data_IF_379193635147
#
_entry.id   IF_379193635147
#
_cell.length_a   1.000
_cell.length_b   1.000
_cell.length_c   1.000
_cell.angle_alpha   90.00
_cell.angle_beta   90.00
_cell.angle_gamma   90.00
#
_symmetry.space_group_name_H-M   'P 1'
#
loop_
_entity.id
_entity.type
_entity.pdbx_description
1 polymer ?
#
# COMPACT_ATOMS: atom_id res chain seq x y z
N UNK A 1 -2.97 12.05 -30.93
CA UNK A 1 -3.03 12.71 -29.60
C UNK A 1 -4.37 13.09 -28.73
N UNK A 2 -4.59 14.34 -29.28
CA UNK A 2 -6.20 14.71 -28.57
C UNK A 2 -7.34 13.58 -28.30
N UNK A 3 -7.51 12.61 -29.01
CA UNK A 3 -8.18 11.36 -28.44
C UNK A 3 -7.40 10.29 -27.83
N UNK A 4 -6.69 10.24 -27.83
CA UNK A 4 -6.24 9.76 -26.63
C UNK A 4 -5.96 10.40 -25.17
N UNK A 5 -5.93 11.23 -24.99
CA UNK A 5 -6.03 12.24 -23.86
C UNK A 5 -7.25 12.23 -23.30
N UNK A 6 -8.08 12.24 -24.52
CA UNK A 6 -9.58 12.50 -23.80
C UNK A 6 -10.20 11.30 -23.50
N UNK A 7 -9.65 10.16 -23.80
CA UNK A 7 -10.02 8.82 -23.15
C UNK A 7 -9.31 8.40 -21.70
N UNK A 8 -7.89 8.98 -21.60
CA UNK A 8 -7.55 8.48 -20.26
C UNK A 8 -7.72 10.03 -19.15
N UNK A 9 -8.59 10.59 -19.62
CA UNK A 9 -9.00 11.55 -18.57
C UNK A 9 -10.59 11.36 -18.12
N UNK A 10 -11.28 10.23 -19.00
CA UNK A 10 -12.92 10.28 -19.23
C UNK A 10 -12.84 9.24 -17.96
N UNK A 11 -13.89 9.93 -16.76
CA UNK A 11 -13.79 9.68 -15.34
C UNK A 11 -15.24 8.34 -15.68
N UNK A 12 -15.63 8.41 -16.48
CA UNK A 12 -16.72 7.02 -16.90
C UNK A 12 -16.13 5.70 -17.02
N UNK A 13 -15.08 6.11 -18.40
CA UNK A 13 -13.92 4.86 -18.80
C UNK A 13 -13.10 4.67 -17.52
N UNK A 14 -12.18 5.57 -17.10
CA UNK A 14 -11.56 5.12 -16.03
C UNK A 14 -12.01 4.63 -15.19
N UNK A 15 -13.69 4.57 -14.07
CA UNK A 15 -14.06 4.62 -12.94
C UNK A 15 -14.53 2.90 -13.84
N UNK A 16 -15.24 2.95 -15.01
CA UNK A 16 -15.43 1.28 -15.22
C UNK A 16 -14.46 0.65 -15.22
N UNK A 17 -12.71 1.06 -15.72
CA UNK A 17 -11.97 0.26 -15.59
C UNK A 17 -11.63 0.06 -14.29
N UNK A 18 -11.52 0.90 -13.02
CA UNK A 18 -11.25 0.86 -11.98
C UNK A 18 -11.90 -0.42 -11.14
N UNK A 19 -13.27 -0.17 -11.12
CA UNK A 19 -14.14 -1.30 -10.72
C UNK A 19 -14.45 -2.55 -11.32
N UNK A 20 -14.29 -2.20 -12.70
CA UNK A 20 -14.74 -3.81 -13.46
C UNK A 20 -13.54 -4.68 -13.75
N UNK A 21 -11.98 -3.35 -13.80
CA UNK A 21 -11.43 -5.07 -13.90
C UNK A 21 -11.21 -5.68 -12.18
N UNK A 22 -11.44 -4.75 -11.27
CA UNK A 22 -11.02 -5.17 -9.72
C UNK A 22 -12.47 -6.24 -9.20
N UNK A 23 -13.47 -6.30 -10.09
CA UNK A 23 -14.44 -7.22 -9.69
C UNK A 23 -14.73 -8.63 -10.79
N UNK A 24 -14.22 -7.64 -11.94
CA UNK A 24 -13.99 -9.00 -13.47
C UNK A 24 -13.54 -10.88 -12.64
N UNK A 25 -12.17 -10.51 -12.31
CA UNK A 25 -11.57 -12.19 -11.46
C UNK A 25 -12.28 -12.62 -10.46
N UNK A 26 -12.96 -12.11 -9.83
CA UNK A 26 -13.80 -12.53 -8.34
C UNK A 26 -15.03 -12.93 -8.75
N UNK A 27 -15.54 -12.15 -9.68
CA UNK A 27 -17.20 -12.54 -10.21
C UNK A 27 -16.90 -13.87 -10.73
N UNK A 28 -16.18 -14.01 -12.09
CA UNK A 28 -15.49 -14.85 -12.83
C UNK A 28 -15.03 -16.07 -11.79
N UNK A 29 -14.20 -16.24 -10.85
CA UNK A 29 -14.04 -17.31 -9.55
C UNK A 29 -15.32 -17.45 -8.91
N UNK A 30 -16.05 -16.54 -8.51
CA UNK A 30 -17.51 -17.02 -7.54
C UNK A 30 -18.36 -18.16 -8.79
N UNK A 31 -18.74 -17.91 -10.26
CA UNK A 31 -19.23 -18.03 -10.94
C UNK A 31 -18.47 -19.76 -11.53
N UNK A 32 -17.72 -20.31 -11.08
CA UNK A 32 -16.52 -21.06 -11.05
C UNK A 32 -16.82 -21.87 -10.34
N UNK A 33 -17.09 -21.56 -9.11
CA UNK A 33 -17.32 -22.05 -7.58
C UNK A 33 -15.37 -22.43 -7.00
N UNK A 34 -14.64 -21.17 -7.56
CA UNK A 34 -13.53 -21.23 -6.81
C UNK A 34 -13.48 -21.03 -5.55
N UNK A 35 -12.66 -21.89 -4.77
CA UNK A 35 -12.26 -20.88 -3.33
C UNK A 35 -11.18 -19.93 -3.58
N UNK A 36 -11.81 -18.71 -2.81
CA UNK A 36 -10.49 -17.67 -1.99
C UNK A 36 -9.63 -18.01 -0.60
N UNK A 37 -8.52 -17.87 -0.84
CA UNK A 37 -7.73 -18.23 0.34
C UNK A 37 -7.75 -17.48 0.88
N UNK A 38 -7.44 -16.45 1.01
CA UNK A 38 -7.32 -15.21 1.08
C UNK A 38 -8.52 -14.76 2.10
N UNK A 39 -9.58 -14.86 1.44
CA UNK A 39 -11.16 -14.41 1.77
C UNK A 39 -11.22 -15.28 2.71
N UNK A 40 -11.12 -16.14 2.95
CA UNK A 40 -11.19 -17.37 4.00
C UNK A 40 -10.31 -17.42 5.18
N UNK A 41 -9.18 -17.10 5.35
CA UNK A 41 -8.87 -17.14 6.26
C UNK A 41 -8.74 -15.53 7.58
N UNK A 42 -9.44 -14.48 6.02
CA UNK A 42 -10.18 -13.39 6.96
C UNK A 42 -11.09 -13.63 7.27
N UNK A 43 -11.95 -14.27 6.65
CA UNK A 43 -13.59 -14.85 7.64
C UNK A 43 -12.77 -15.61 8.80
N UNK A 44 -12.27 -16.79 8.62
CA UNK A 44 -11.47 -17.42 9.86
C UNK A 44 -10.68 -16.44 11.60
N UNK A 45 -10.08 -14.97 10.50
CA UNK A 45 -9.72 -14.52 11.54
C UNK A 45 -10.91 -13.87 12.67
N UNK A 46 -12.27 -13.42 11.76
CA UNK A 46 -13.34 -13.17 12.93
C UNK A 46 -14.16 -14.24 13.72
N UNK A 47 -13.94 -15.50 12.60
CA UNK A 47 -14.76 -17.11 13.50
C UNK A 47 -13.98 -16.91 14.42
N UNK A 48 -12.69 -17.24 14.40
CA UNK A 48 -11.50 -17.61 15.28
C UNK A 48 -11.70 -16.35 16.49
N UNK A 49 -11.68 -15.35 16.31
CA UNK A 49 -11.96 -14.05 17.41
C UNK A 49 -13.42 -14.38 18.24
N UNK A 50 -13.95 -14.68 18.04
CA UNK A 50 -15.85 -15.23 18.62
C UNK A 50 -15.03 -16.00 19.44
N UNK A 51 -14.94 -17.41 18.64
CA UNK A 51 -14.40 -18.73 19.74
C UNK A 51 -13.42 -18.44 20.32
N UNK A 52 -12.83 -17.88 19.87
CA UNK A 52 -11.56 -18.13 21.09
C UNK A 52 -10.15 -19.30 20.94
N UNK A 53 -10.85 -19.23 19.64
CA UNK A 53 -9.24 -20.23 18.71
C UNK A 53 -8.35 -19.27 18.57
N UNK A 54 -7.07 -19.78 18.83
CA UNK A 54 -5.56 -19.06 17.97
C UNK A 54 -6.07 -18.81 16.56
N UNK A 55 -5.87 -17.62 16.33
CA UNK A 55 -5.93 -16.48 15.10
C UNK A 55 -4.84 -17.13 14.39
N UNK A 56 -3.42 -17.73 15.03
CA UNK A 56 -2.47 -17.64 14.27
C UNK A 56 -1.76 -19.42 13.83
N UNK A 57 -2.52 -20.12 15.09
CA UNK A 57 -2.51 -21.89 14.26
C UNK A 57 -3.29 -22.10 12.86
N UNK A 58 -2.29 -22.95 12.48
CA UNK A 58 -2.60 -23.79 11.67
C UNK A 58 -3.63 -24.28 11.22
N UNK A 59 -4.89 -24.00 10.33
CA UNK A 59 -5.75 -24.58 9.95
C UNK A 59 -6.22 -25.59 8.41
N UNK A 60 -5.32 -26.33 8.05
CA UNK A 60 -5.71 -26.94 6.58
C UNK A 60 -6.94 -27.45 6.34
N UNK A 61 -7.61 -27.96 7.66
CA UNK A 61 -9.30 -28.25 6.76
C UNK A 61 -10.02 -26.73 7.14
N UNK A 62 -9.60 -25.11 6.16
CA UNK A 62 -10.29 -24.16 6.02
C UNK A 62 -9.21 -23.28 5.10
N UNK A 63 -7.99 -23.48 5.09
CA UNK A 63 -6.78 -22.61 4.36
C UNK A 63 -5.61 -22.99 4.27
N UNK A 64 -5.57 -23.09 3.27
CA UNK A 64 -3.63 -23.56 3.16
C UNK A 64 -2.11 -22.59 3.41
N UNK A 65 -2.84 -21.48 4.19
CA UNK A 65 -1.83 -20.43 4.87
C UNK A 65 -2.25 -19.87 5.92
N UNK A 66 -0.94 -19.23 6.49
CA UNK A 66 -1.45 -18.68 8.11
C UNK A 66 -1.93 -17.51 7.74
N UNK A 67 -2.90 -16.82 8.78
CA UNK A 67 -3.45 -15.41 9.43
C UNK A 67 -2.49 -14.45 9.87
N UNK A 68 -2.39 -13.72 9.25
CA UNK A 68 -0.83 -12.90 9.50
C UNK A 68 -1.31 -11.16 10.39
N UNK A 69 -2.75 -10.81 10.41
CA UNK A 69 -3.26 -9.91 10.63
C UNK A 69 -3.70 -9.69 12.15
N UNK A 70 -3.69 -8.64 12.78
CA UNK A 70 -3.64 -8.50 13.88
C UNK A 70 -5.87 -8.57 14.08
N UNK A 71 -5.33 -8.47 15.80
CA UNK A 71 -7.11 -8.88 16.52
C UNK A 71 -7.96 -7.56 15.97
N UNK A 72 -7.56 -6.58 15.44
CA UNK A 72 -8.66 -5.29 15.10
C UNK A 72 -9.17 -6.25 13.57
N UNK A 73 -8.84 -6.69 12.80
CA UNK A 73 -9.22 -7.20 11.45
C UNK A 73 -10.37 -7.90 11.43
N UNK A 74 -10.61 -8.67 12.69
CA UNK A 74 -11.53 -9.48 12.98
C UNK A 74 -13.29 -8.71 12.92
N UNK A 75 -12.83 -7.45 13.27
CA UNK A 75 -14.03 -6.27 13.50
C UNK A 75 -14.36 -5.71 11.76
N UNK A 76 -13.05 -5.59 11.53
CA UNK A 76 -13.13 -5.04 9.55
C UNK A 76 -13.53 -6.06 9.21
N UNK A 77 -13.84 -7.08 9.49
CA UNK A 77 -13.99 -8.54 8.16
C UNK A 77 -15.29 -9.15 8.89
N UNK A 78 -16.37 -8.74 10.02
CA UNK A 78 -16.82 -8.94 10.18
C UNK A 78 -18.50 -8.97 9.33
N UNK A 79 -18.27 -7.64 9.43
CA UNK A 79 -19.56 -7.19 8.27
C UNK A 79 -19.46 -8.37 6.58
N UNK A 80 -18.66 -8.87 6.14
CA UNK A 80 -18.29 -9.77 5.16
C UNK A 80 -18.60 -11.11 5.55
N UNK A 81 -18.12 -11.22 6.51
CA UNK A 81 -17.65 -12.90 7.39
C UNK A 81 -18.97 -14.09 7.48
N UNK A 82 -20.02 -12.81 7.92
CA UNK A 82 -21.75 -13.20 8.39
C UNK A 82 -22.21 -13.19 6.92
N UNK A 83 -21.82 -12.87 6.06
CA UNK A 83 -22.68 -12.99 4.45
C UNK A 83 -22.42 -14.68 3.78
N UNK A 84 -22.96 -15.34 2.87
CA UNK A 84 -22.24 -16.15 2.16
C UNK A 84 -21.14 -15.91 1.19
N UNK A 85 -20.07 -16.78 1.45
CA UNK A 85 -18.78 -16.25 0.74
C UNK A 85 -18.84 -15.50 -0.26
N UNK A 86 -19.48 -16.25 -1.77
CA UNK A 86 -20.24 -15.81 -3.13
C UNK A 86 -20.53 -13.83 -2.72
N UNK A 87 -21.03 -13.76 -1.83
CA UNK A 87 -21.98 -12.07 -1.40
C UNK A 87 -20.32 -11.57 -0.77
N UNK A 88 -19.68 -12.20 0.48
CA UNK A 88 -19.16 -11.34 1.26
C UNK A 88 -17.68 -11.32 0.40
N UNK A 89 -17.14 -12.03 -0.34
CA UNK A 89 -16.18 -12.14 -0.80
C UNK A 89 -16.44 -10.61 -2.13
N UNK A 90 -16.95 -10.63 -3.04
CA UNK A 90 -17.54 -9.51 -3.95
C UNK A 90 -17.54 -8.39 -3.42
N UNK A 91 -18.41 -8.22 -2.07
CA UNK A 91 -18.37 -6.76 -1.07
C UNK A 91 -17.23 -6.35 -0.65
N UNK A 92 -16.27 -7.39 0.08
CA UNK A 92 -14.87 -7.31 0.42
C UNK A 92 -14.04 -6.43 -0.38
N UNK A 93 -13.97 -6.85 -1.88
CA UNK A 93 -13.47 -6.83 -2.88
C UNK A 93 -13.41 -5.23 -3.21
N UNK A 94 -14.91 -4.71 -3.39
CA UNK A 94 -15.81 -3.54 -3.71
C UNK A 94 -15.27 -2.36 -2.73
N UNK A 95 -14.96 -2.93 -1.53
CA UNK A 95 -15.30 -2.18 -0.72
C UNK A 95 -13.50 -1.43 -0.65
N UNK A 96 -12.42 -2.82 -0.75
CA UNK A 96 -10.80 -2.54 -0.91
C UNK A 96 -11.23 -1.31 -2.24
N UNK A 97 -11.33 -1.94 -3.18
CA UNK A 97 -11.41 -0.80 -4.34
C UNK A 97 -11.61 0.76 -4.22
N UNK A 98 -13.15 0.46 -3.41
CA UNK A 98 -13.89 1.71 -3.09
C UNK A 98 -12.85 2.90 -2.14
N UNK A 99 -12.72 2.67 -1.46
CA UNK A 99 -12.01 2.82 -0.41
C UNK A 99 -10.46 3.41 -0.77
N UNK A 100 -9.92 2.72 -1.66
CA UNK A 100 -8.21 3.34 -2.25
C UNK A 100 -9.07 4.41 -3.43
N UNK A 101 -10.22 3.98 -4.11
CA UNK A 101 -10.56 4.79 -5.10
C UNK A 101 -11.12 6.50 -4.04
N UNK A 102 -11.85 6.33 -3.22
CA UNK A 102 -11.87 7.98 -2.34
C UNK A 102 -10.73 8.14 -1.85
N UNK A 103 -10.00 7.58 -1.21
CA UNK A 103 -8.64 8.19 -0.59
C UNK A 103 -7.42 8.89 -2.17
N UNK A 104 -7.45 7.88 -3.07
CA UNK A 104 -6.79 9.11 -4.06
C UNK A 104 -7.53 10.21 -4.65
N UNK A 105 -8.91 10.13 -4.34
CA UNK A 105 -9.63 10.99 -5.60
C UNK A 105 -9.67 12.13 -4.18
N UNK A 106 -9.48 12.01 -3.22
CA UNK A 106 -9.46 13.62 -1.79
C UNK A 106 -8.00 13.77 -1.79
N UNK A 107 -7.11 13.49 -2.46
CA UNK A 107 -5.76 13.73 -2.65
C UNK A 107 -5.55 15.32 -3.36
N UNK A 108 -4.66 15.89 -2.70
CA UNK A 108 -4.60 17.56 -3.25
C UNK A 108 -3.60 17.90 -3.99
N UNK A 109 -4.05 16.79 -5.51
CA UNK A 109 -3.40 16.86 -6.98
C UNK A 109 -4.22 18.10 -7.48
N UNK A 110 -3.62 18.48 -8.94
CA UNK A 110 -4.74 18.90 -9.80
C UNK A 110 -5.46 18.96 -10.55
N UNK A 111 -6.53 19.98 -10.69
CA UNK A 111 -8.25 19.14 -11.17
C UNK A 111 -7.88 18.29 -11.78
N UNK A 112 -8.84 16.84 -11.61
CA UNK A 112 -9.15 15.88 -12.21
C UNK A 112 -7.72 14.92 -12.52
N UNK A 113 -6.15 15.30 -12.38
CA UNK A 113 -5.46 14.30 -12.38
C UNK A 113 -5.35 12.96 -11.25
N UNK A 114 -6.30 12.99 -10.40
CA UNK A 114 -6.10 11.82 -9.67
C UNK A 114 -6.91 10.52 -10.39
N UNK A 115 -7.80 11.12 -11.72
CA UNK A 115 -8.31 9.79 -12.89
C UNK A 115 -6.86 9.51 -13.39
N UNK A 116 -5.94 10.00 -13.64
CA UNK A 116 -4.65 9.47 -14.08
C UNK A 116 -4.14 8.48 -13.16
N UNK A 117 -4.04 8.75 -11.99
CA UNK A 117 -3.31 7.97 -10.74
C UNK A 117 -4.97 6.45 -10.57
N UNK A 118 -5.75 7.14 -10.74
CA UNK A 118 -6.61 5.64 -11.07
C UNK A 118 -6.14 4.95 -12.08
N UNK A 119 -6.33 5.34 -13.12
CA UNK A 119 -5.74 4.93 -14.84
C UNK A 119 -4.16 3.85 -14.71
N UNK A 120 -3.54 4.43 -13.89
CA UNK A 120 -2.02 3.60 -13.88
C UNK A 120 -2.08 2.62 -12.64
N UNK A 121 -2.71 3.06 -11.71
CA UNK A 121 -2.92 1.52 -10.66
C UNK A 121 -3.84 1.01 -10.89
N UNK A 122 -4.95 0.76 -12.12
CA UNK A 122 -5.70 0.11 -12.45
C UNK A 122 -5.25 -1.64 -12.55
N UNK A 123 -4.50 -1.67 -12.71
CA UNK A 123 -3.90 -2.99 -13.40
C UNK A 123 -3.24 -3.97 -11.93
N UNK A 124 -2.46 -3.01 -11.10
CA UNK A 124 -1.99 -3.68 -9.90
C UNK A 124 -3.20 -3.67 -8.75
N UNK A 125 -4.08 -3.50 -8.87
CA UNK A 125 -5.48 -2.92 -7.76
C UNK A 125 -6.16 -4.33 -8.30
N UNK A 126 -6.41 -4.66 -9.90
CA UNK A 126 -6.68 -6.16 -10.10
C UNK A 126 -6.14 -7.42 -10.01
N UNK A 127 -5.08 -6.76 -10.14
CA UNK A 127 -3.37 -7.95 -9.54
C UNK A 127 -4.16 -8.36 -7.92
N UNK A 128 -4.18 -7.11 -6.76
CA UNK A 128 -4.91 -7.22 -5.91
C UNK A 128 -6.20 -7.66 -5.50
N UNK A 129 -7.18 -7.44 -6.10
CA UNK A 129 -8.30 -7.95 -5.93
C UNK A 129 -8.49 -9.40 -6.43
N UNK A 130 -7.78 -10.10 -7.35
CA UNK A 130 -7.44 -11.23 -7.99
C UNK A 130 -7.09 -11.83 -6.73
N UNK A 131 -6.58 -11.65 -5.97
CA UNK A 131 -5.94 -12.50 -4.57
C UNK A 131 -6.73 -12.24 -3.20
N UNK A 132 -7.73 -11.06 -3.42
CA UNK A 132 -8.54 -10.56 -2.88
C UNK A 132 -8.02 -10.29 -1.37
N UNK A 133 -7.02 -9.26 -1.78
CA UNK A 133 -5.91 -9.09 -0.74
C UNK A 133 -6.28 -7.70 0.27
N UNK A 134 -5.97 -7.62 1.36
CA UNK A 134 -6.52 -6.35 2.01
C UNK A 134 -5.48 -5.06 1.48
N UNK A 135 -4.17 -5.35 1.24
CA UNK A 135 -3.35 -4.41 0.59
C UNK A 135 -3.96 -2.75 0.09
N UNK A 136 -5.32 -2.66 -0.79
CA UNK A 136 -5.56 -1.71 -1.04
C UNK A 136 -6.19 -0.70 0.43
N UNK A 137 -6.82 -1.78 1.14
CA UNK A 137 -7.23 -0.84 1.92
C UNK A 137 -6.21 -0.28 3.13
N UNK A 138 -4.79 -1.15 3.07
CA UNK A 138 -3.98 -0.37 3.85
C UNK A 138 -3.26 0.75 2.91
N UNK A 139 -2.90 0.59 1.52
CA UNK A 139 -2.63 1.73 0.92
C UNK A 139 -3.99 2.96 1.47
N UNK A 140 -5.02 2.75 1.24
CA UNK A 140 -6.31 3.79 0.98
C UNK A 140 -5.82 4.46 2.67
N UNK A 141 -5.37 3.72 3.71
CA UNK A 141 -5.56 4.55 5.07
C UNK A 141 -4.46 5.16 5.20
N UNK A 142 -3.19 4.79 4.80
CA UNK A 142 -1.92 5.67 4.43
C UNK A 142 -2.28 7.08 3.74
N UNK A 143 -2.83 6.72 2.62
CA UNK A 143 -3.57 7.95 1.73
C UNK A 143 -4.06 8.99 2.64
N UNK A 144 -5.47 8.74 3.16
CA UNK A 144 -6.70 9.32 4.28
C UNK A 144 -5.45 9.77 5.79
N UNK A 145 -4.33 9.37 5.97
CA UNK A 145 -3.98 9.69 6.95
C UNK A 145 -3.30 11.03 6.16
N UNK A 146 -2.47 11.25 5.49
CA UNK A 146 -1.88 12.86 4.64
C UNK A 146 -3.33 13.86 4.74
N UNK A 147 -3.71 12.80 3.72
CA UNK A 147 -5.20 14.10 3.64
C UNK A 147 -6.15 14.66 4.61
N UNK A 148 -6.21 13.78 6.17
CA UNK A 148 -6.64 14.10 7.30
C UNK A 148 -5.59 15.37 7.68
N UNK A 149 -4.57 14.72 7.67
CA UNK A 149 -3.24 16.04 8.36
C UNK A 149 -3.17 17.57 7.62
N UNK A 150 -3.52 16.83 5.71
CA UNK A 150 -3.48 18.00 5.70
C UNK A 150 -4.89 19.19 5.48
N UNK A 151 -6.17 18.30 6.33
CA UNK A 151 -7.04 19.07 6.74
C UNK A 151 -6.96 19.61 8.17
N UNK A 152 -6.42 19.64 9.33
CA UNK A 152 -6.02 19.90 10.03
C UNK A 152 -6.77 19.13 11.19
N UNK A 153 -7.76 17.51 10.51
CA UNK A 153 -8.13 16.77 10.93
C UNK A 153 -7.30 15.77 12.27
N UNK A 154 -6.18 15.87 12.75
CA UNK A 154 -4.97 15.16 13.47
C UNK A 154 -6.31 14.16 13.84
N UNK A 155 -7.02 14.01 14.37
CA UNK A 155 -8.04 12.90 15.20
C UNK A 155 -8.36 11.90 14.41
N UNK A 156 -8.53 12.14 13.24
CA UNK A 156 -9.29 10.96 12.21
C UNK A 156 -7.89 10.67 11.30
N UNK A 157 -6.65 11.21 11.57
CA UNK A 157 -5.28 10.96 10.80
C UNK A 157 -4.87 9.87 11.66
N UNK A 158 -5.04 10.14 12.98
CA UNK A 158 -3.94 9.67 13.70
C UNK A 158 -5.28 7.99 13.89
N UNK A 159 -6.56 8.18 13.55
CA UNK A 159 -7.23 6.62 13.19
C UNK A 159 -6.85 5.71 12.22
N UNK A 160 -6.73 6.97 11.21
CA UNK A 160 -6.15 5.89 9.58
C UNK A 160 -4.83 5.13 9.84
N UNK A 161 -3.82 5.52 10.62
CA UNK A 161 -2.81 5.51 11.09
C UNK A 161 -3.17 4.19 12.09
N UNK A 162 -3.24 4.15 13.69
CA UNK A 162 -3.41 3.39 14.04
C UNK A 162 -4.14 2.23 13.42
N UNK A 163 -5.27 2.14 12.72
CA UNK A 163 -6.50 1.26 12.28
C UNK A 163 -5.14 0.77 11.13
N UNK A 164 -4.55 1.13 10.31
CA UNK A 164 -3.59 0.96 9.49
C UNK A 164 -2.58 -0.23 10.01
N UNK A 165 -1.80 0.11 11.22
CA UNK A 165 -0.67 -0.64 11.92
C UNK A 165 -1.31 -1.48 12.99
N UNK A 166 -2.63 -1.82 13.36
CA UNK A 166 -3.27 -3.01 14.14
C UNK A 166 -3.71 -4.26 13.33
N UNK A 167 -4.42 -3.40 11.88
CA UNK A 167 -4.30 -4.71 11.05
C UNK A 167 -3.46 -5.31 10.13
N UNK A 168 -2.32 -4.59 9.92
CA UNK A 168 -1.18 -4.89 9.57
C UNK A 168 0.10 -3.32 9.22
N UNK A 169 1.37 -3.63 10.10
CA UNK A 169 2.57 -3.36 10.28
C UNK A 169 2.63 -2.24 8.91
N UNK A 170 1.89 -2.44 8.07
CA UNK A 170 2.50 -1.39 6.77
C UNK A 170 1.51 0.04 6.82
N UNK A 171 0.48 0.20 8.23
CA UNK A 171 0.21 0.87 8.00
C UNK A 171 0.81 1.94 9.17
N UNK A 172 1.74 1.81 10.04
CA UNK A 172 2.73 2.93 10.89
C UNK A 172 3.25 3.83 10.23
N UNK A 173 3.70 3.36 8.71
CA UNK A 173 4.23 4.46 8.09
C UNK A 173 3.84 5.75 7.96
N UNK A 174 2.29 5.78 8.24
CA UNK A 174 1.59 7.25 8.01
C UNK A 174 2.15 7.98 9.19
N UNK A 175 2.95 7.64 10.42
CA UNK A 175 3.50 8.58 11.15
C UNK A 175 4.69 9.22 10.78
N UNK A 176 5.13 8.81 9.32
CA UNK A 176 5.91 9.83 8.75
C UNK A 176 5.61 11.71 8.28
N UNK A 177 4.26 11.47 8.45
CA UNK A 177 3.48 12.89 8.24
C UNK A 177 3.20 13.62 9.19
N UNK A 178 3.43 13.05 10.56
CA UNK A 178 3.47 13.66 11.84
C UNK A 178 4.04 15.66 11.70
N UNK A 179 5.39 15.44 10.85
CA UNK A 179 5.85 16.45 10.76
C UNK A 179 5.24 17.95 9.76
N UNK A 180 3.93 17.15 9.20
CA UNK A 180 2.99 18.18 8.56
C UNK A 180 1.94 18.47 9.15
N UNK A 181 1.68 18.01 10.47
CA UNK A 181 0.42 18.63 11.68
C UNK A 181 0.96 19.98 12.17
N UNK A 182 0.09 20.99 12.20
CA UNK A 182 -0.35 21.71 12.41
C UNK A 182 -0.23 21.99 14.09
N UNK A 183 -0.31 20.58 14.67
CA UNK A 183 -1.54 20.53 16.12
C UNK A 183 -0.76 18.69 16.79
N UNK A 184 0.73 19.22 16.81
CA UNK A 184 1.61 17.74 17.20
C UNK A 184 0.72 16.91 18.75
N UNK A 185 0.19 17.87 19.88
CA UNK A 185 0.10 17.49 20.43
C UNK A 185 -1.55 16.49 20.26
N UNK A 186 -1.95 17.46 19.64
CA UNK A 186 -3.57 16.80 19.26
C UNK A 186 -3.08 15.52 18.23
N UNK A 187 -2.32 15.43 18.03
CA UNK A 187 -1.70 14.40 16.98
C UNK A 187 -1.86 13.51 17.68
N UNK A 188 -0.29 13.28 18.84
CA UNK A 188 0.18 12.62 19.79
C UNK A 188 -0.83 11.85 20.33
N UNK A 189 -1.89 12.80 20.69
CA UNK A 189 -2.89 12.27 22.12
C UNK A 189 -3.92 11.70 21.28
N UNK A 190 -4.63 12.46 20.14
CA UNK A 190 -4.95 11.26 19.33
C UNK A 190 -4.81 9.84 18.97
N UNK A 191 -3.35 9.55 18.51
CA UNK A 191 -2.82 8.29 18.36
C UNK A 191 -2.59 7.54 19.27
N UNK A 192 -2.74 7.93 20.69
CA UNK A 192 -2.43 7.13 21.67
C UNK A 192 -3.82 6.73 22.14
N UNK A 193 -4.82 7.74 22.10
CA UNK A 193 -6.62 7.32 21.98
C UNK A 193 -7.22 6.47 21.12
N UNK A 194 -6.56 6.69 20.02
CA UNK A 194 -7.11 5.23 18.90
C UNK A 194 -6.22 4.03 19.52
N UNK A 195 -4.85 4.10 19.60
CA UNK A 195 -4.38 2.79 19.45
C UNK A 195 -4.88 2.17 20.99
N UNK A 196 -5.42 2.39 21.83
CA UNK A 196 -6.45 2.41 23.49
C UNK A 196 -7.69 1.51 22.77
N UNK A 197 -8.41 2.87 21.91
CA UNK A 197 -9.72 2.56 21.39
C UNK A 197 -9.22 1.08 20.70
N UNK A 198 -8.53 1.12 19.58
CA UNK A 198 -8.12 -0.15 18.74
C UNK A 198 -7.70 -1.37 19.38
N UNK A 199 -6.99 -1.30 20.18
CA UNK A 199 -6.49 -2.31 21.39
C UNK A 199 -7.61 -2.84 22.29
N UNK A 200 -8.77 -2.06 22.59
CA UNK A 200 -10.11 -2.88 23.37
C UNK A 200 -11.05 -3.08 22.15
N UNK A 201 -11.51 -2.58 21.44
CA UNK A 201 -12.13 -2.85 20.68
C UNK A 201 -12.71 -4.48 20.00
N UNK A 202 -11.68 -5.26 19.77
CA UNK A 202 -11.95 -6.71 19.89
C UNK A 202 -12.27 -7.55 21.18
N UNK A 203 -12.24 -7.01 22.13
CA UNK A 203 -12.48 -7.21 23.43
C UNK A 203 -13.99 -7.32 23.66
N UNK A 204 -14.86 -6.62 22.80
CA UNK A 204 -16.05 -6.61 22.69
C UNK A 204 -16.99 -7.85 22.09
N UNK A 205 -16.37 -8.59 21.25
CA UNK A 205 -16.31 -9.65 20.56
C UNK A 205 -15.79 -11.28 21.42
N UNK A 206 -14.98 -10.90 22.01
CA UNK A 206 -13.67 -11.60 22.89
C UNK A 206 -13.76 -11.39 24.17
N UNK A 207 -13.13 -12.55 24.66
CA UNK A 207 -12.57 -12.24 25.97
C UNK A 207 -10.85 -11.46 26.63
N UNK A 208 -10.91 -10.22 27.46
CA UNK A 208 -9.98 -9.18 27.39
C UNK A 208 -8.98 -10.48 27.53
N UNK A 209 -8.37 -11.47 28.32
CA UNK A 209 -7.17 -12.44 28.49
C UNK A 209 -6.94 -13.29 26.86
N UNK A 210 -8.00 -13.31 26.17
CA UNK A 210 -7.65 -13.79 24.73
C UNK A 210 -7.41 -13.12 23.95
N UNK A 211 -7.71 -12.07 23.68
CA UNK A 211 -7.09 -10.82 23.07
C UNK A 211 -6.07 -10.28 23.36
N UNK A 212 -5.49 -10.07 24.43
CA UNK A 212 -3.85 -9.93 24.68
C UNK A 212 -2.89 -10.84 24.51
N UNK A 213 -3.64 -12.14 24.74
CA UNK A 213 -2.58 -13.45 24.16
C UNK A 213 -2.51 -13.28 22.61
N UNK A 214 -3.35 -12.87 21.95
CA UNK A 214 -3.57 -12.95 20.22
C UNK A 214 -2.30 -12.30 19.89
N UNK A 215 -2.42 -10.46 20.27
CA UNK A 215 -1.16 -10.01 20.98
C UNK A 215 0.24 -10.50 20.77
N UNK A 216 0.83 -11.47 22.02
CA UNK A 216 1.29 -11.96 21.86
C UNK A 216 1.69 -12.88 20.88
N UNK A 217 0.87 -13.66 20.24
CA UNK A 217 1.21 -14.34 19.26
C UNK A 217 1.09 -13.90 17.97
N UNK A 218 0.87 -12.87 17.97
CA UNK A 218 0.64 -12.49 16.46
C UNK A 218 1.99 -11.59 16.53
N UNK A 219 2.80 -11.11 17.53
CA UNK A 219 4.20 -10.75 17.45
C UNK A 219 5.04 -12.12 16.61
N UNK A 220 4.99 -13.11 17.82
CA UNK A 220 5.70 -14.30 17.43
C UNK A 220 5.61 -15.20 15.78
N UNK A 221 4.38 -14.68 15.82
CA UNK A 221 4.17 -15.52 14.21
C UNK A 221 4.52 -14.27 12.84
N UNK A 222 4.55 -12.87 13.29
CA UNK A 222 5.20 -12.08 12.57
C UNK A 222 6.79 -12.31 12.58
N UNK A 223 7.36 -12.36 13.57
CA UNK A 223 8.85 -12.80 13.70
C UNK A 223 9.19 -14.15 12.91
N UNK A 224 8.28 -15.57 13.00
CA UNK A 224 8.61 -16.70 12.29
C UNK A 224 8.37 -16.32 10.78
N UNK A 225 7.03 -15.50 10.35
CA UNK A 225 6.72 -15.21 9.17
C UNK A 225 8.22 -14.42 8.88
N UNK A 226 8.78 -13.55 8.97
CA UNK A 226 10.12 -12.32 8.71
C UNK A 226 10.78 -13.46 8.51
N UNK A 227 11.34 -14.71 9.12
CA UNK A 227 12.28 -15.58 9.26
C UNK A 227 11.36 -16.74 7.54
N UNK A 228 10.79 -17.02 7.51
CA UNK A 228 10.24 -17.79 6.32
C UNK A 228 9.61 -17.12 4.85
N UNK A 229 9.65 -16.00 4.86
CA UNK A 229 9.65 -15.36 3.88
C UNK A 229 11.18 -14.89 3.16
N UNK A 230 12.25 -15.01 3.67
CA UNK A 230 13.06 -14.98 3.22
C UNK A 230 13.96 -16.11 1.80
N UNK A 231 13.29 -17.42 2.21
CA UNK A 231 13.31 -18.47 1.27
C UNK A 231 12.23 -18.48 0.36
N UNK A 232 11.14 -17.95 0.41
CA UNK A 232 9.86 -17.70 -0.51
C UNK A 232 10.09 -17.54 -1.94
N UNK A 233 9.90 -18.20 -2.85
CA UNK A 233 9.91 -18.10 -4.52
C UNK A 233 8.70 -16.64 -4.40
N UNK A 234 7.72 -16.36 -4.13
CA UNK A 234 6.36 -15.35 -3.77
C UNK A 234 6.21 -14.22 -2.82
N UNK A 235 7.39 -14.89 -2.08
CA UNK A 235 7.24 -13.51 -1.10
C UNK A 235 8.95 -12.64 -0.96
N UNK A 236 9.30 -11.75 -0.29
CA UNK A 236 10.03 -11.06 -0.27
C UNK A 236 10.27 -10.61 -1.81
N UNK A 237 9.37 -9.85 -2.39
CA UNK A 237 9.47 -9.26 -4.06
C UNK A 237 10.16 -7.76 -3.04
N UNK A 238 11.24 -7.38 -2.88
CA UNK A 238 11.81 -6.23 -2.10
C UNK A 238 13.18 -6.35 -3.14
N UNK A 239 14.00 -4.63 -2.61
CA UNK A 239 15.20 -5.15 -2.48
C UNK A 239 16.66 -5.79 -1.86
N UNK A 240 15.85 -6.07 -0.73
CA UNK A 240 16.72 -7.24 0.06
C UNK A 240 16.55 -8.00 -0.67
N UNK A 241 15.37 -8.57 -0.71
CA UNK A 241 15.46 -10.03 -1.77
C UNK A 241 16.37 -10.22 -3.22
N UNK A 242 15.79 -8.87 -3.97
CA UNK A 242 16.52 -9.04 -5.00
C UNK A 242 18.34 -8.69 -5.00
N UNK A 243 18.49 -8.17 -3.69
CA UNK A 243 20.19 -7.77 -3.81
C UNK A 243 21.10 -9.99 -3.14
N UNK A 244 19.64 -10.55 -2.62
CA UNK A 244 19.84 -11.73 -1.91
C UNK A 244 20.39 -12.80 -3.19
N UNK A 245 19.48 -12.12 -4.29
CA UNK A 245 19.36 -13.62 -5.51
C UNK A 245 20.62 -12.96 -6.57
N UNK A 246 20.65 -11.42 -7.02
CA UNK A 246 21.56 -11.13 -7.34
C UNK A 246 22.98 -11.63 -7.58
N UNK A 247 23.30 -11.89 -5.86
CA UNK A 247 24.74 -11.64 -5.29
C UNK A 247 24.80 -13.38 -4.47
N UNK A 248 23.80 -14.38 -4.53
CA UNK A 248 23.98 -15.23 -4.40
C UNK A 248 24.75 -15.20 -2.83
N UNK A 249 23.57 -14.61 -2.11
CA UNK A 249 24.22 -14.43 -0.71
C UNK A 249 22.79 -14.16 0.33
N UNK A 250 22.15 -15.35 0.58
CA UNK A 250 20.77 -15.65 0.79
C UNK A 250 20.71 -15.51 3.06
N UNK A 251 22.11 -15.23 3.93
CA UNK A 251 22.27 -14.96 4.67
C UNK A 251 22.36 -13.46 4.97
N UNK A 252 22.14 -12.15 3.72
CA UNK A 252 22.63 -11.07 4.02
C UNK A 252 21.19 -10.32 5.18
N UNK A 253 21.55 -9.95 6.31
CA UNK A 253 20.48 -9.70 7.04
C UNK A 253 20.06 -8.39 6.39
N UNK A 254 18.41 -8.60 6.29
CA UNK A 254 17.08 -6.71 6.20
C UNK A 254 17.90 -5.89 6.58
N UNK A 255 18.61 -5.77 7.77
CA UNK A 255 19.06 -4.29 8.49
C UNK A 255 20.45 -3.80 7.21
N UNK A 256 20.94 -4.63 6.85
CA UNK A 256 21.87 -3.81 6.13
C UNK A 256 21.17 -3.34 4.79
N UNK A 257 20.33 -3.35 4.34
CA UNK A 257 19.63 -2.70 3.34
C UNK A 257 18.90 -1.88 3.83
N UNK A 258 17.78 -1.83 4.99
CA UNK A 258 16.72 -1.11 5.60
C UNK A 258 17.98 0.20 6.21
N UNK A 259 18.47 -0.01 6.73
CA UNK A 259 20.08 0.84 7.48
C UNK A 259 19.67 1.72 6.62
N UNK A 260 20.61 1.95 5.81
CA UNK A 260 20.92 2.69 4.78
C UNK A 260 19.63 3.66 3.87
N UNK A 261 18.85 2.90 3.66
CA UNK A 261 17.93 3.17 2.88
C UNK A 261 16.62 4.40 3.92
N UNK A 262 16.77 4.22 5.50
CA UNK A 262 16.08 4.75 6.55
C UNK A 262 16.67 6.12 6.60
N UNK A 263 18.55 5.96 6.57
CA UNK A 263 18.68 7.24 6.40
C UNK A 263 18.42 7.86 5.56
N UNK A 264 18.69 7.63 4.03
CA UNK A 264 18.38 8.57 2.79
C UNK A 264 16.94 8.81 3.03
N UNK A 265 15.66 8.24 3.95
CA UNK A 265 14.10 8.41 3.58
C UNK A 265 14.03 9.57 4.77
N UNK A 266 15.19 9.12 5.89
CA UNK A 266 15.49 10.49 7.02
C UNK A 266 15.99 12.23 6.67
N UNK A 267 16.93 11.82 5.17
CA UNK A 267 17.85 12.94 4.80
C UNK A 267 16.47 14.03 4.66
N UNK A 268 15.63 13.25 3.53
CA UNK A 268 14.57 14.10 3.15
C UNK A 268 14.00 14.97 4.00
N UNK A 269 13.78 14.82 4.87
CA UNK A 269 13.26 15.26 6.49
C UNK A 269 14.41 16.44 6.91
N UNK A 270 15.56 16.76 6.11
CA UNK A 270 16.23 17.98 6.85
C UNK A 270 15.70 19.04 6.14
N UNK A 271 14.63 19.44 5.12
CA UNK A 271 14.23 20.45 4.71
C UNK A 271 13.23 20.87 4.87
N UNK A 272 13.36 20.92 6.38
CA UNK A 272 12.24 21.83 7.42
C UNK A 272 11.63 23.10 6.94
N UNK A 273 12.15 23.61 5.94
CA UNK A 273 11.37 24.73 5.10
C UNK A 273 10.65 24.28 4.08
N UNK A 274 10.32 23.22 3.68
CA UNK A 274 9.49 22.82 2.51
C UNK A 274 8.71 22.33 3.59
N UNK A 275 8.81 21.89 4.29
CA UNK A 275 7.39 21.24 5.53
C UNK A 275 6.04 22.23 4.63
N UNK A 276 5.48 23.27 4.27
CA UNK A 276 4.39 23.86 4.45
C UNK A 276 4.60 23.99 2.69
N UNK A 277 5.33 23.28 1.57
CA UNK A 277 5.04 23.20 0.57
C UNK A 277 3.96 21.61 -0.07
N UNK A 278 3.23 22.02 -0.47
CA UNK A 278 2.33 20.68 -1.29
C UNK A 278 3.59 19.46 -1.97
N UNK A 279 4.28 20.36 -2.93
CA UNK A 279 4.78 19.25 -4.17
C UNK A 279 5.53 18.59 -3.21
N UNK A 280 6.56 19.33 -1.83
CA UNK A 280 7.29 18.07 -1.23
C UNK A 280 6.62 17.43 -0.71
N UNK A 281 4.93 17.88 0.12
CA UNK A 281 4.26 16.67 0.90
C UNK A 281 3.95 15.67 0.36
N UNK A 282 3.46 15.64 -1.06
CA UNK A 282 2.90 14.92 -2.35
C UNK A 282 4.42 13.93 -1.91
N UNK A 283 5.23 14.09 -2.30
CA UNK A 283 6.73 13.29 -2.65
C UNK A 283 7.55 12.53 -1.19
N UNK A 284 6.85 12.97 -0.52
CA UNK A 284 7.44 12.48 1.21
C UNK A 284 6.01 11.47 1.19
N UNK A 285 4.62 11.51 0.79
CA UNK A 285 3.61 10.62 0.52
C UNK A 285 4.28 9.35 -0.53
N UNK A 286 4.85 10.08 -1.94
CA UNK A 286 5.20 9.07 -2.25
C UNK A 286 5.91 7.93 -2.04
N UNK A 287 6.94 8.86 -1.16
CA UNK A 287 8.32 7.95 -1.01
C UNK A 287 8.05 6.99 0.49
N UNK A 288 6.73 6.96 1.39
CA UNK A 288 6.39 6.56 2.33
C UNK A 288 5.99 5.70 1.67
N UNK A 289 4.67 5.39 0.64
CA UNK A 289 3.87 4.83 0.21
C UNK A 289 4.68 2.99 -0.52
N UNK A 290 6.41 4.06 -0.92
CA UNK A 290 7.34 3.31 -2.35
C UNK A 290 7.77 2.41 -0.82
N UNK A 291 8.08 2.95 -0.16
CA UNK A 291 9.23 2.46 0.86
C UNK A 291 8.79 1.66 2.04
N UNK A 292 7.57 1.28 2.42
CA UNK A 292 6.19 0.34 3.02
C UNK A 292 6.71 -1.00 2.30
N UNK A 293 6.38 -0.82 0.77
CA UNK A 293 6.61 -2.45 0.03
C UNK A 293 7.97 -2.59 -0.11
N UNK A 294 8.99 -2.08 -0.94
CA UNK A 294 10.06 -2.15 -1.24
C UNK A 294 11.10 -2.39 -0.61
N UNK A 295 11.16 -2.28 0.75
CA UNK A 295 12.32 -2.46 2.08
C UNK A 295 11.25 -3.66 3.17
N UNK A 296 10.02 -4.16 2.52
CA UNK A 296 9.43 -5.36 3.43
C UNK A 296 9.55 -6.88 2.84
N UNK A 297 10.09 -7.67 4.06
CA UNK A 297 10.35 -9.15 3.43
C UNK A 297 8.75 -9.65 3.41
N UNK A 298 7.58 -9.21 3.55
CA UNK A 298 6.27 -9.28 3.43
C UNK A 298 5.39 -8.96 1.98
N UNK A 299 6.65 -8.48 1.21
CA UNK A 299 6.16 -8.27 0.22
C UNK A 299 5.73 -9.30 -0.68
N UNK A 300 4.89 -9.38 -1.39
CA UNK A 300 4.53 -10.20 -2.62
C UNK A 300 3.78 -9.38 -3.67
N UNK A 301 3.62 -9.67 -5.00
CA UNK A 301 3.43 -8.95 -5.85
C UNK A 301 1.81 -7.99 -6.00
N UNK A 302 0.79 -8.44 -5.09
CA UNK A 302 -0.66 -7.92 -4.50
C UNK A 302 -0.17 -6.54 -3.81
N UNK A 303 1.22 -6.90 -3.56
CA UNK A 303 1.43 -5.57 -1.81
C UNK A 303 1.74 -4.12 -2.67
N UNK A 304 2.20 -4.41 -4.08
CA UNK A 304 2.92 -3.11 -5.20
C UNK A 304 1.86 -2.71 -5.10
N UNK A 305 0.60 -2.50 -5.33
CA UNK A 305 -0.86 -1.70 -5.16
C UNK A 305 -0.41 -0.41 -4.10
N UNK A 306 -0.12 -0.75 -3.31
CA UNK A 306 0.28 0.26 -1.96
C UNK A 306 1.52 1.33 -2.59
N UNK A 307 3.13 0.75 -3.29
CA UNK A 307 3.94 1.29 -4.23
C UNK A 307 3.76 1.45 -5.32
N UNK A 308 2.87 1.44 -6.01
CA UNK A 308 2.00 2.09 -7.52
C UNK A 308 1.46 3.24 -7.35
N UNK A 309 0.71 3.17 -6.26
CA UNK A 309 0.35 4.84 -5.92
C UNK A 309 1.15 5.43 -5.59
N UNK A 310 2.36 5.21 -5.10
CA UNK A 310 3.00 6.16 -5.12
C UNK A 310 4.06 6.34 -6.05
N UNK A 311 4.39 5.84 -6.66
CA UNK A 311 4.75 6.19 -8.32
C UNK A 311 3.96 6.85 -8.78
N UNK A 312 2.12 6.59 -9.06
CA UNK A 312 1.11 7.45 -9.87
C UNK A 312 1.50 8.85 -8.92
N UNK A 313 1.52 9.10 -8.20
CA UNK A 313 1.14 10.08 -7.10
C UNK A 313 2.65 10.63 -7.74
N UNK A 314 4.08 10.01 -7.66
CA UNK A 314 4.76 11.17 -8.06
C UNK A 314 4.73 11.48 -9.15
N UNK A 315 4.72 10.81 -10.47
CA UNK A 315 4.51 11.27 -12.01
C UNK A 315 3.51 12.11 -12.07
N UNK A 316 2.72 12.30 -11.14
CA UNK A 316 1.65 13.30 -11.27
C UNK A 316 1.62 14.38 -10.64
N UNK A 317 3.22 14.76 -9.81
CA UNK A 317 4.16 15.86 -9.19
C UNK A 317 5.33 16.50 -9.40
N UNK A 318 5.42 15.67 -10.78
CA UNK A 318 6.41 16.09 -11.51
C UNK A 318 6.33 17.06 -12.23
N UNK A 319 7.40 17.95 -12.28
CA UNK A 319 7.39 19.48 -13.14
C UNK A 319 7.35 19.00 -14.50
N UNK A 320 6.92 20.05 -15.81
CA UNK A 320 6.26 19.90 -17.05
C UNK A 320 7.26 21.23 -17.29
N UNK A 321 7.59 20.82 -18.94
CA UNK A 321 7.26 19.23 -19.01
C UNK A 321 8.55 18.37 -18.74
N UNK A 322 8.02 16.97 -18.61
CA UNK A 322 8.37 15.66 -17.98
C UNK A 322 9.69 15.19 -19.08
N UNK A 323 10.67 15.13 -18.49
CA UNK A 323 12.14 14.23 -19.11
C UNK A 323 11.69 12.70 -19.81
N UNK A 324 12.18 12.82 -20.70
CA UNK A 324 11.97 11.58 -21.30
C UNK A 324 12.86 10.28 -20.15
N UNK A 325 13.91 10.79 -18.93
CA UNK A 325 14.11 9.45 -18.10
C UNK A 325 12.95 9.19 -17.09
N UNK A 326 12.08 10.22 -16.86
CA UNK A 326 11.02 10.12 -15.81
C UNK A 326 9.88 9.50 -16.83
N UNK A 327 9.74 10.06 -18.10
CA UNK A 327 8.88 9.03 -18.90
C UNK A 327 9.29 7.22 -18.57
N UNK A 328 10.47 7.20 -19.32
CA UNK A 328 11.39 5.76 -18.83
C UNK A 328 10.96 4.79 -17.19
N UNK A 329 11.54 5.55 -16.56
CA UNK A 329 10.68 4.92 -14.83
C UNK A 329 9.92 4.93 -15.01
N UNK A 330 8.52 5.33 -15.50
CA UNK A 330 7.22 5.30 -15.64
C UNK A 330 6.86 4.07 -16.19
N UNK A 331 7.40 3.99 -17.58
CA UNK A 331 7.08 2.83 -18.53
C UNK A 331 8.04 1.63 -18.17
N UNK A 332 8.80 1.59 -17.65
CA UNK A 332 9.46 0.31 -16.73
C UNK A 332 8.66 -0.30 -15.39
N UNK A 333 8.12 1.19 -14.96
CA UNK A 333 7.54 0.35 -13.20
C UNK A 333 6.04 -0.17 -14.22
N UNK A 334 5.61 0.06 -15.22
CA UNK A 334 4.54 -0.13 -16.14
C UNK A 334 5.02 -1.66 -16.68
N UNK A 335 5.67 -1.82 -16.95
CA UNK A 335 5.97 -3.35 -17.84
C UNK A 335 6.37 -4.12 -16.88
N UNK A 336 7.45 -4.00 -15.74
CA UNK A 336 8.07 -4.68 -15.07
C UNK A 336 7.68 -4.80 -13.76
N UNK A 337 7.08 -4.12 -13.25
CA UNK A 337 6.40 -3.89 -11.72
C UNK A 337 4.70 -4.26 -11.91
N UNK A 338 4.08 -4.06 -12.74
CA UNK A 338 2.39 -3.84 -12.57
C UNK A 338 2.13 -4.95 -13.81
N UNK A 339 2.64 -5.08 -14.89
CA UNK A 339 2.59 -6.18 -16.07
C UNK A 339 2.88 -7.40 -15.90
N UNK A 340 4.20 -7.30 -15.53
CA UNK A 340 4.97 -8.88 -15.29
C UNK A 340 4.59 -9.87 -14.59
N UNK A 341 3.32 -9.68 -13.78
CA UNK A 341 2.64 -10.79 -12.91
C UNK A 341 1.74 -11.10 -13.64
N UNK A 342 1.22 -10.97 -14.93
CA UNK A 342 -0.19 -11.03 -15.78
C UNK A 342 0.40 -11.98 -16.84
N UNK A 343 -0.48 -12.69 -17.38
CA UNK A 343 -0.44 -12.65 -18.70
C UNK A 343 -0.26 -11.81 -19.89
N UNK A 344 -0.29 -11.04 -20.30
CA UNK A 344 0.32 -9.44 -20.84
C UNK A 344 1.71 -9.88 -21.05
N UNK A 345 2.70 -10.48 -20.44
CA UNK A 345 3.70 -10.54 -20.09
C UNK A 345 4.23 -11.63 -20.57
N UNK A 346 5.71 -11.73 -21.39
CA UNK A 346 5.95 -12.79 -21.72
C UNK A 346 6.44 -13.63 -20.61
N UNK A 347 5.84 -15.22 -20.97
CA UNK A 347 6.10 -16.22 -19.35
C UNK A 347 7.37 -16.38 -19.48
N UNK A 348 7.81 -16.53 -20.12
CA UNK A 348 9.20 -17.02 -20.09
C UNK A 348 10.20 -16.25 -19.20
N UNK A 349 10.04 -14.51 -19.85
CA UNK A 349 10.86 -13.73 -19.35
C UNK A 349 10.52 -13.68 -17.55
N UNK A 350 8.98 -13.83 -17.34
CA UNK A 350 8.08 -13.99 -16.08
C UNK A 350 8.86 -14.76 -14.85
N UNK A 351 9.08 -16.01 -15.35
CA UNK A 351 9.31 -17.38 -15.24
C UNK A 351 10.81 -17.44 -14.48
N UNK A 352 11.58 -17.22 -15.77
CA UNK A 352 13.18 -17.42 -15.70
C UNK A 352 13.86 -16.03 -14.99
N UNK A 353 13.36 -14.94 -15.17
CA UNK A 353 13.88 -13.64 -14.53
C UNK A 353 13.54 -12.76 -13.63
N UNK A 354 12.29 -12.63 -14.18
CA UNK A 354 11.24 -11.62 -13.13
C UNK A 354 10.97 -12.42 -11.29
N UNK A 355 10.26 -13.33 -11.66
CA UNK A 355 10.35 -14.03 -10.24
C UNK A 355 10.97 -14.13 -10.15
N UNK A 356 12.19 -15.68 -9.71
CA UNK A 356 13.61 -15.66 -9.03
C UNK A 356 14.42 -14.33 -8.85
N UNK A 357 14.39 -13.08 -9.49
CA UNK A 357 15.47 -12.14 -8.57
C UNK A 357 14.81 -11.48 -8.47
N UNK A 358 13.48 -11.11 -8.21
CA UNK A 358 12.49 -10.36 -7.74
C UNK A 358 12.49 -9.03 -8.14
N UNK A 359 12.65 -8.82 -9.42
CA UNK A 359 12.82 -7.71 -10.22
C UNK A 359 11.34 -6.54 -10.50
N UNK A 360 10.97 -7.43 -9.65
CA UNK A 360 9.48 -6.80 -9.89
C UNK A 360 9.44 -5.05 -8.92
N UNK A 361 10.29 -5.39 -7.76
CA UNK A 361 10.71 -4.48 -6.66
C UNK A 361 11.93 -3.02 -7.28
N UNK A 362 12.74 -3.51 -8.31
CA UNK A 362 13.22 -2.77 -9.22
C UNK A 362 13.19 -1.07 -9.47
N UNK A 363 12.40 -0.97 -10.47
CA UNK A 363 11.50 -0.10 -11.18
C UNK A 363 10.72 1.00 -9.92
N UNK A 364 10.24 0.74 -8.91
CA UNK A 364 9.85 1.24 -7.74
C UNK A 364 11.18 1.37 -7.02
N UNK A 365 12.13 1.05 -6.20
CA UNK A 365 13.50 1.61 -6.01
C UNK A 365 13.85 2.83 -6.47
N UNK A 366 14.42 2.51 -8.27
CA UNK A 366 15.01 3.65 -8.88
C UNK A 366 13.81 5.05 -8.86
N UNK A 367 12.94 4.78 -8.73
CA UNK A 367 11.92 5.70 -8.65
C UNK A 367 11.62 6.18 -7.18
N UNK A 368 11.81 5.36 -6.68
CA UNK A 368 12.40 6.03 -4.83
C UNK A 368 13.54 6.60 -4.52
N UNK A 369 14.72 6.05 -5.07
CA UNK A 369 15.80 6.76 -5.60
C UNK A 369 15.50 8.44 -5.98
N UNK A 370 14.74 8.65 -7.17
CA UNK A 370 14.74 9.75 -7.55
C UNK A 370 13.80 10.67 -6.84
N UNK A 371 13.16 10.09 -6.19
CA UNK A 371 12.10 10.78 -5.24
C UNK A 371 12.86 11.83 -3.69
N UNK A 372 13.65 10.69 -3.58
CA UNK A 372 14.72 11.02 -2.70
C UNK A 372 15.53 12.36 -3.23
N UNK A 373 15.89 12.35 -4.34
CA UNK A 373 16.96 13.04 -4.81
C UNK A 373 16.28 14.22 -5.05
N UNK A 374 15.21 14.46 -5.78
CA UNK A 374 14.04 15.36 -6.14
C UNK A 374 13.69 16.15 -4.37
N UNK A 375 13.65 15.41 -2.97
CA UNK A 375 13.06 16.43 -1.97
C UNK A 375 14.27 16.44 -1.10
N UNK A 376 15.72 16.58 -1.72
CA UNK A 376 16.73 17.25 -1.45
C UNK A 376 17.26 18.21 -2.04
N UNK A 377 16.90 18.30 -3.51
CA UNK A 377 17.66 19.11 -4.32
C UNK A 377 16.44 19.97 -5.13
N UNK A 378 15.61 19.35 -5.19
CA UNK A 378 14.53 20.50 -6.10
C UNK A 378 14.27 22.00 -5.52
N UNK A 379 13.99 22.75 -5.87
CA UNK A 379 13.89 24.54 -6.00
C UNK A 379 12.51 24.31 -5.99
N UNK A 380 11.84 23.96 -4.72
CA UNK A 380 10.51 24.46 -4.50
C UNK A 380 10.15 25.90 -4.50
N UNK A 381 10.57 26.92 -3.73
CA UNK A 381 10.45 28.04 -3.68
C UNK A 381 10.35 28.96 -4.66
N UNK A 382 11.46 28.74 -5.48
CA UNK A 382 11.78 29.40 -7.49
C UNK A 382 10.14 28.75 -8.08
N UNK A 383 10.09 27.47 -7.98
CA UNK A 383 8.84 27.29 -8.71
C UNK A 383 7.27 27.91 -8.22
N UNK A 384 7.37 28.40 -6.94
CA UNK A 384 6.54 29.55 -6.49
C UNK A 384 6.21 30.73 -7.52
N UNK A 385 7.62 31.39 -7.51
CA UNK A 385 7.47 32.68 -8.17
C UNK A 385 7.22 32.39 -9.40
N UNK A 386 7.74 31.25 -10.01
CA UNK A 386 7.51 31.30 -11.98
C UNK A 386 6.12 31.45 -12.11
N UNK A 387 5.47 30.34 -11.58
CA UNK A 387 4.22 30.55 -11.76
C UNK A 387 3.13 31.81 -11.02
N UNK A 388 3.64 32.50 -10.38
CA UNK A 388 2.92 33.79 -10.09
C UNK A 388 3.39 34.62 -11.11
N UNK A 389 4.32 34.92 -11.60
CA UNK A 389 4.84 35.82 -12.91
C UNK A 389 4.22 35.38 -14.18
N UNK A 390 4.07 34.03 -14.40
CA UNK A 390 3.31 34.03 -15.66
C UNK A 390 1.89 33.71 -15.82
N UNK A 391 1.45 34.09 -14.54
CA UNK A 391 -0.28 33.99 -14.08
C UNK A 391 -0.03 36.01 -14.33
N UNK A 392 0.56 36.74 -13.81
CA UNK A 392 0.48 38.06 -13.89
C UNK A 392 0.72 38.64 -15.57
N UNK A 393 0.75 37.69 -16.85
CA UNK A 393 1.30 38.21 -17.98
C UNK A 393 0.24 37.67 -18.32
#
# INVERSE_FOLDING_TARGET
MQKLAKLITNKPFVYSLWFGLSLFLVIKGVLAHQGFNNYTIFKFNFLNTIHQHNLYAYQPEHYYDLNHYGPIFSIIMAPFSILPDSIGVILWVLFNAFILFKAIQLLPLKKDQYVIVLLLCAHELMTASANVQSNPMIAALIILSFNFIKREQDFWAALMIALGAFIKLYGIVGLAFFFFSTNKPKFVLSFIFWSVVLFVLPMAISSPSFIIQTYHDWYTDLVIKNSGNQHSLMQEICVTGFIRRISHYEDLKNMYVIGPALVLFTLSYLRIGAYKILEYQRLILSSVLIFAVIFSSSAESSTYIIAFVGVAVWFMNLNRPVTGFEIFLLVLALLITSLSPSDLFPSFIRTQYIVPYKLKSIPCFLIWLKIIYETLTRDFAGEKKSVLNTAAV
#
